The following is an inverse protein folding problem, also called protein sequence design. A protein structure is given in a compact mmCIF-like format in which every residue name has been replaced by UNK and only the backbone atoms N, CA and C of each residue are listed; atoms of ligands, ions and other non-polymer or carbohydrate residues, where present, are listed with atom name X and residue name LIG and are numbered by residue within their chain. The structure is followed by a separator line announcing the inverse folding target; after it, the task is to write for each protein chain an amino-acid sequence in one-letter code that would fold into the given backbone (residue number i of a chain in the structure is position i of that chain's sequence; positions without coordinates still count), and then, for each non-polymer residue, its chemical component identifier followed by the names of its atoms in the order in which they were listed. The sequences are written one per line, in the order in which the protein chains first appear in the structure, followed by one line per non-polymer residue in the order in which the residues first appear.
data_IF_631470467561
#
_entry.id   IF_631470467561
#
_cell.length_a   1.000
_cell.length_b   1.000
_cell.length_c   1.000
_cell.angle_alpha   90.00
_cell.angle_beta   90.00
_cell.angle_gamma   90.00
#
_symmetry.space_group_name_H-M   'P 1'
#
loop_
_entity.id
_entity.type
_entity.pdbx_description
1 polymer ?
#
# COMPACT_ATOMS: atom_id res chain seq x y z
N UNK A 1 6.34 60.83 36.27
CA UNK A 1 6.66 60.20 34.79
C UNK A 1 5.64 59.15 34.81
N UNK A 2 5.04 59.30 34.05
CA UNK A 2 3.87 58.54 33.64
C UNK A 2 3.86 58.87 31.72
N UNK A 3 4.09 57.60 31.29
CA UNK A 3 4.08 57.26 29.49
C UNK A 3 2.39 57.57 29.37
N UNK A 4 1.80 58.20 28.29
CA UNK A 4 0.82 58.05 27.70
C UNK A 4 0.87 56.84 27.02
N UNK A 5 -0.30 55.97 27.13
CA UNK A 5 -0.19 54.73 25.81
C UNK A 5 -0.80 55.47 24.44
N UNK A 6 0.10 54.65 23.44
CA UNK A 6 -0.51 54.85 22.16
C UNK A 6 -1.24 53.27 22.23
N UNK A 7 -2.74 53.65 22.16
CA UNK A 7 -3.49 53.23 21.53
C UNK A 7 -3.47 52.97 19.89
N UNK A 8 -2.50 51.62 19.79
CA UNK A 8 -2.60 51.32 18.24
C UNK A 8 -3.87 50.61 18.45
N UNK A 9 -4.76 51.92 17.28
CA UNK A 9 -5.92 51.10 16.50
C UNK A 9 -5.72 50.73 15.11
N UNK A 10 -5.98 49.68 15.51
CA UNK A 10 -5.65 48.53 14.15
C UNK A 10 -6.92 49.01 13.33
N UNK A 11 -6.50 49.62 11.84
CA UNK A 11 -7.72 49.95 10.73
C UNK A 11 -8.65 48.99 10.74
N UNK A 12 -9.81 49.25 10.78
CA UNK A 12 -11.10 48.11 10.23
C UNK A 12 -11.26 48.64 9.49
N UNK A 13 -10.90 49.15 8.56
CA UNK A 13 -11.89 50.06 7.28
C UNK A 13 -10.85 48.93 5.77
N UNK A 14 -10.32 48.15 6.08
CA UNK A 14 -9.55 46.82 4.69
C UNK A 14 -9.72 45.88 5.16
N UNK A 15 -10.06 44.60 4.03
CA UNK A 15 -9.68 43.24 4.18
C UNK A 15 -9.13 42.92 2.70
N UNK A 16 -8.78 41.60 3.32
CA UNK A 16 -8.09 40.89 1.53
C UNK A 16 -9.01 40.38 1.17
N UNK A 17 -9.56 40.30 -0.03
CA UNK A 17 -10.43 39.71 -0.39
C UNK A 17 -9.39 38.62 -1.31
N UNK A 18 -10.20 37.38 -1.35
CA UNK A 18 -9.13 35.98 -2.01
C UNK A 18 -10.00 35.55 -2.67
N UNK A 19 -10.17 35.16 -4.03
CA UNK A 19 -10.64 33.89 -4.49
C UNK A 19 -9.80 32.75 -4.42
N UNK A 20 -10.17 31.62 -4.21
CA UNK A 20 -9.73 30.68 -4.19
C UNK A 20 -10.16 29.61 -4.82
N UNK A 21 -9.84 29.52 -5.57
CA UNK A 21 -10.40 28.55 -7.81
C UNK A 21 -10.17 27.15 -6.81
N UNK A 22 -8.96 26.61 -5.56
CA UNK A 22 -8.16 25.38 -5.53
C UNK A 22 -9.26 24.92 -4.52
N UNK A 23 -10.08 25.64 -3.54
CA UNK A 23 -10.60 25.71 -2.43
C UNK A 23 -12.54 25.61 -2.81
N UNK A 24 -12.84 26.09 -4.11
CA UNK A 24 -14.14 26.20 -4.25
C UNK A 24 -14.54 24.81 -5.31
N UNK A 25 -13.09 24.41 -6.01
CA UNK A 25 -13.00 22.82 -6.13
C UNK A 25 -12.84 22.11 -5.60
N UNK A 26 -12.30 21.95 -4.65
CA UNK A 26 -12.43 20.65 -3.21
C UNK A 26 -13.59 20.75 -3.09
N UNK A 27 -14.31 21.64 -2.69
CA UNK A 27 -15.75 21.74 -2.03
C UNK A 27 -16.39 20.97 -3.26
N UNK A 28 -16.44 21.38 -4.94
CA UNK A 28 -17.67 21.09 -5.57
C UNK A 28 -17.40 19.17 -5.91
N UNK A 29 -16.05 18.79 -5.52
CA UNK A 29 -15.08 17.18 -5.75
C UNK A 29 -16.34 16.66 -4.42
N UNK A 30 -15.82 17.44 -3.22
CA UNK A 30 -16.58 16.53 -1.51
C UNK A 30 -17.89 16.57 -1.98
N UNK A 31 -18.20 17.70 -2.75
CA UNK A 31 -19.66 17.57 -2.64
C UNK A 31 -20.79 16.37 -3.55
N UNK A 32 -19.92 16.36 -4.79
CA UNK A 32 -19.90 15.12 -5.85
C UNK A 32 -20.11 14.00 -5.42
N UNK A 33 -19.22 14.09 -4.60
CA UNK A 33 -18.82 12.81 -4.29
C UNK A 33 -20.03 12.03 -3.07
N UNK A 34 -19.99 13.01 -1.86
CA UNK A 34 -21.31 12.81 -1.14
C UNK A 34 -22.32 12.74 -1.74
N UNK A 35 -22.87 12.60 -3.16
CA UNK A 35 -24.05 12.39 -3.45
C UNK A 35 -24.22 11.15 -3.93
N UNK A 36 -22.84 10.03 -4.00
CA UNK A 36 -23.02 8.82 -4.34
C UNK A 36 -23.07 7.70 -3.36
N UNK A 37 -23.55 6.78 -4.03
CA UNK A 37 -23.77 5.61 -2.98
C UNK A 37 -22.33 4.61 -2.86
N UNK A 38 -22.01 4.33 -1.68
CA UNK A 38 -20.47 3.42 -1.75
C UNK A 38 -21.15 2.14 -2.56
N UNK A 39 -20.29 1.37 -3.53
CA UNK A 39 -20.63 0.26 -3.77
C UNK A 39 -19.35 -1.02 -3.12
N UNK A 40 -19.58 -1.90 -3.26
CA UNK A 40 -18.66 -3.26 -2.42
C UNK A 40 -17.34 -3.02 -3.41
N UNK A 41 -16.20 -3.19 -2.28
CA UNK A 41 -14.93 -3.12 -3.06
C UNK A 41 -14.54 -4.39 -3.66
N UNK A 42 -14.94 -5.38 -4.67
CA UNK A 42 -15.09 -6.40 -5.16
C UNK A 42 -14.36 -5.91 -6.89
N UNK A 43 -13.63 -6.90 -7.88
CA UNK A 43 -13.66 -7.12 -9.02
C UNK A 43 -14.83 -6.95 -10.20
N UNK A 44 -15.97 -6.90 -9.55
CA UNK A 44 -17.48 -7.30 -10.55
C UNK A 44 -17.56 -6.08 -10.63
N UNK A 45 -17.36 -4.76 -9.38
CA UNK A 45 -17.82 -3.70 -9.24
C UNK A 45 -17.01 -2.74 -10.39
N UNK A 46 -15.60 -3.35 -9.92
CA UNK A 46 -14.54 -2.37 -10.67
C UNK A 46 -14.38 -2.75 -12.40
N UNK A 47 -14.77 -3.83 -12.77
CA UNK A 47 -15.08 -4.21 -14.20
C UNK A 47 -16.61 -3.32 -14.57
N UNK A 48 -17.35 -2.80 -13.76
CA UNK A 48 -18.24 -2.00 -14.59
C UNK A 48 -17.66 -0.31 -14.86
N UNK A 49 -16.46 -0.03 -14.37
CA UNK A 49 -15.80 1.30 -14.04
C UNK A 49 -15.72 1.58 -15.58
N UNK A 50 -15.63 2.78 -16.37
CA UNK A 50 -14.90 3.51 -17.78
C UNK A 50 -13.38 3.02 -16.79
N UNK A 51 -12.46 3.04 -18.00
CA UNK A 51 -10.93 3.35 -18.14
C UNK A 51 -10.20 4.56 -17.98
N UNK A 52 -10.48 5.07 -17.44
CA UNK A 52 -10.18 6.59 -17.01
C UNK A 52 -9.69 7.12 -16.10
N UNK A 53 -8.96 8.43 -16.11
CA UNK A 53 -8.52 9.10 -14.90
C UNK A 53 -9.81 9.64 -14.06
N UNK A 54 -9.09 9.85 -12.61
CA UNK A 54 -10.36 10.08 -11.99
C UNK A 54 -9.60 9.83 -10.30
N UNK A 55 -10.86 10.52 -9.22
CA UNK A 55 -10.51 10.67 -7.99
C UNK A 55 -11.77 9.54 -7.17
N UNK A 56 -11.21 9.04 -5.85
CA UNK A 56 -12.17 8.00 -5.89
C UNK A 56 -11.78 7.58 -3.67
N UNK A 57 -12.76 7.39 -3.07
CA UNK A 57 -12.94 7.33 -2.03
C UNK A 57 -12.89 5.71 -1.33
N UNK A 58 -12.28 5.58 -0.34
CA UNK A 58 -12.80 4.04 0.08
C UNK A 58 -13.04 4.40 1.88
N UNK A 59 -13.67 3.13 1.62
CA UNK A 59 -14.75 3.51 3.27
C UNK A 59 -14.82 2.03 3.64
N UNK A 60 -14.56 2.04 5.13
CA UNK A 60 -14.19 0.79 6.07
C UNK A 60 -15.27 0.62 6.84
N UNK A 61 -15.99 -0.55 6.90
CA UNK A 61 -17.41 -0.40 7.78
C UNK A 61 -18.36 1.15 7.53
N UNK A 62 -18.61 1.77 6.54
CA UNK A 62 -19.03 3.16 6.44
C UNK A 62 -18.19 4.25 6.65
N UNK A 63 -16.92 4.08 7.40
CA UNK A 63 -16.29 5.12 7.89
C UNK A 63 -15.30 5.38 6.58
N UNK A 64 -15.29 6.44 6.52
CA UNK A 64 -14.33 7.39 5.12
C UNK A 64 -12.92 7.21 5.91
N UNK A 65 -11.83 6.17 4.99
CA UNK A 65 -10.72 6.28 5.73
C UNK A 65 -9.92 6.52 4.50
N UNK A 66 -10.15 6.48 3.54
CA UNK A 66 -8.84 6.70 2.04
C UNK A 66 -9.46 7.70 0.90
N UNK A 67 -9.00 8.81 0.09
CA UNK A 67 -9.00 9.08 -1.04
C UNK A 67 -7.78 9.04 -1.72
N UNK A 68 -8.00 8.94 -2.99
CA UNK A 68 -7.12 8.19 -4.01
C UNK A 68 -7.12 9.23 -5.27
N UNK A 69 -6.28 9.12 -6.08
CA UNK A 69 -6.19 9.46 -7.45
C UNK A 69 -5.96 7.91 -8.16
N UNK A 70 -6.01 8.62 -9.65
CA UNK A 70 -6.09 7.59 -10.58
C UNK A 70 -5.87 8.63 -11.81
N UNK A 71 -4.65 8.70 -12.36
CA UNK A 71 -3.74 9.44 -13.52
C UNK A 71 -4.72 8.88 -14.83
N UNK A 72 -4.65 7.37 -15.02
CA UNK A 72 -4.57 6.85 -16.45
C UNK A 72 -6.19 5.87 -15.92
N UNK A 73 -6.12 4.99 -15.21
CA UNK A 73 -7.17 3.86 -14.78
C UNK A 73 -7.55 3.87 -13.51
N UNK A 74 -8.47 4.73 -13.26
CA UNK A 74 -9.44 4.46 -11.89
C UNK A 74 -9.66 2.76 -11.51
N UNK A 75 -9.99 1.89 -12.61
CA UNK A 75 -9.86 0.50 -11.98
C UNK A 75 -8.72 -0.29 -11.99
N UNK A 76 -8.21 0.22 -12.76
CA UNK A 76 -6.29 -0.26 -12.09
C UNK A 76 -6.03 -0.18 -10.82
N UNK A 77 -5.85 1.03 -10.26
CA UNK A 77 -5.68 1.70 -9.04
C UNK A 77 -6.18 1.27 -8.10
N UNK A 78 -7.84 0.72 -8.15
CA UNK A 78 -8.63 0.72 -6.89
C UNK A 78 -7.91 -0.63 -7.02
N UNK A 79 -7.58 -1.23 -7.96
CA UNK A 79 -7.91 -2.95 -7.90
C UNK A 79 -6.65 -3.23 -7.04
N UNK A 80 -5.69 -1.92 -7.24
CA UNK A 80 -4.06 -2.19 -6.62
C UNK A 80 -4.58 -2.37 -4.87
N UNK A 81 -5.44 -1.63 -4.43
CA UNK A 81 -5.94 -1.17 -3.27
C UNK A 81 -6.80 -2.76 -2.74
N UNK A 82 -7.81 -3.11 -3.60
CA UNK A 82 -8.48 -4.27 -3.05
C UNK A 82 -7.37 -5.36 -3.06
N UNK A 83 -6.42 -5.85 -4.01
CA UNK A 83 -5.33 -6.48 -3.88
C UNK A 83 -4.62 -6.78 -2.64
N UNK A 84 -4.03 -5.17 -2.03
CA UNK A 84 -3.29 -4.89 -0.89
C UNK A 84 -4.07 -5.28 0.30
N UNK A 85 -5.18 -4.79 0.29
CA UNK A 85 -6.46 -5.11 1.90
C UNK A 85 -6.87 -6.28 1.48
N UNK A 86 -6.85 -7.42 0.42
CA UNK A 86 -7.24 -8.82 0.03
C UNK A 86 -5.94 -9.94 0.93
N UNK A 87 -4.60 -9.41 1.28
CA UNK A 87 -3.55 -9.95 1.62
C UNK A 87 -3.44 -9.76 2.76
N UNK A 88 -4.35 -8.80 3.40
CA UNK A 88 -3.99 -8.20 4.85
C UNK A 88 -4.74 -9.60 6.36
N UNK A 89 -4.08 -9.39 7.41
CA UNK A 89 -4.62 -9.84 8.56
C UNK A 89 -5.35 -8.58 9.18
N UNK A 90 -6.60 -8.72 10.26
CA UNK A 90 -7.20 -7.50 11.40
C UNK A 90 -8.24 -6.93 10.13
N UNK A 91 -8.11 -7.23 8.59
CA UNK A 91 -8.92 -6.52 7.74
C UNK A 91 -9.44 -7.05 6.55
N UNK A 92 -10.77 -7.22 6.21
CA UNK A 92 -11.61 -8.31 5.30
C UNK A 92 -11.94 -7.23 4.01
N UNK A 93 -12.31 -7.83 2.58
CA UNK A 93 -12.93 -6.91 2.04
C UNK A 93 -14.01 -6.83 2.09
N UNK A 94 -14.89 -7.83 2.57
CA UNK A 94 -16.57 -7.44 3.24
C UNK A 94 -16.52 -5.99 3.92
N UNK A 95 -15.53 -5.63 4.26
CA UNK A 95 -16.12 -4.27 5.26
C UNK A 95 -15.47 -3.17 4.14
N UNK A 96 -15.32 -3.70 2.82
CA UNK A 96 -14.66 -2.60 2.31
C UNK A 96 -15.72 -2.05 0.93
N UNK A 97 -15.95 -1.02 0.79
CA UNK A 97 -16.94 0.15 -0.39
C UNK A 97 -15.84 1.03 -0.56
N UNK A 98 -16.28 1.69 -1.98
CA UNK A 98 -15.55 2.64 -2.84
C UNK A 98 -17.01 3.14 -3.18
N UNK A 99 -16.68 4.49 -3.61
CA UNK A 99 -17.21 5.90 -4.34
C UNK A 99 -15.90 6.37 -5.09
N UNK A 100 -15.96 6.66 -6.73
CA UNK A 100 -15.34 7.48 -7.48
C UNK A 100 -15.77 8.66 -8.59
N UNK A 101 -15.15 9.39 -8.89
CA UNK A 101 -15.55 10.06 -9.80
C UNK A 101 -14.36 10.66 -10.85
N UNK A 102 -15.19 10.52 -12.19
CA UNK A 102 -14.26 10.92 -13.33
C UNK A 102 -13.67 12.26 -13.38
N UNK A 103 -12.59 12.60 -13.64
CA UNK A 103 -12.26 14.15 -13.97
C UNK A 103 -11.72 14.26 -15.23
N UNK A 104 -11.82 15.29 -16.01
CA UNK A 104 -11.18 15.31 -17.01
C UNK A 104 -9.53 15.44 -17.07
N UNK A 105 -8.83 14.93 -18.19
CA UNK A 105 -7.25 14.57 -18.07
C UNK A 105 -6.55 16.39 -17.52
N UNK A 106 -6.37 17.31 -17.92
CA UNK A 106 -6.52 18.43 -17.79
C UNK A 106 -6.61 18.35 -16.32
N UNK A 107 -7.23 18.64 -15.46
CA UNK A 107 -7.81 18.53 -14.00
C UNK A 107 -6.30 17.77 -13.33
N UNK A 108 -6.26 17.11 -13.67
CA UNK A 108 -5.14 16.18 -12.87
C UNK A 108 -4.12 17.01 -12.08
N UNK A 109 -3.36 17.76 -13.29
CA UNK A 109 -2.95 18.50 -12.92
C UNK A 109 -2.81 19.85 -11.64
N UNK A 110 -4.71 19.54 -11.22
CA UNK A 110 -4.69 20.60 -10.46
C UNK A 110 -4.27 19.73 -8.65
N UNK A 111 -3.97 18.46 -9.04
CA UNK A 111 -4.01 17.56 -7.98
C UNK A 111 -5.16 17.80 -7.00
N UNK A 112 -6.81 16.79 -7.27
CA UNK A 112 -7.65 16.72 -7.04
C UNK A 112 -7.71 15.86 -5.38
N UNK A 113 -6.81 14.99 -5.59
CA UNK A 113 -6.44 14.29 -4.53
C UNK A 113 -5.89 15.34 -2.87
N UNK A 114 -5.25 16.24 -3.78
CA UNK A 114 -4.47 16.94 -2.23
C UNK A 114 -5.34 17.96 -1.92
N UNK A 115 -6.66 18.56 -2.62
CA UNK A 115 -7.27 19.07 -2.51
C UNK A 115 -8.93 18.54 -1.79
N UNK A 116 -8.81 17.39 -1.96
CA UNK A 116 -9.99 16.39 -0.91
C UNK A 116 -9.26 16.11 0.08
N UNK A 117 -7.95 15.75 0.32
CA UNK A 117 -7.23 15.63 1.74
C UNK A 117 -7.49 16.82 2.31
N UNK A 118 -6.91 17.65 1.92
CA UNK A 118 -6.75 19.24 2.20
C UNK A 118 -8.71 19.45 2.99
N UNK A 119 -9.49 19.13 2.51
CA UNK A 119 -11.01 19.37 2.87
C UNK A 119 -10.96 18.52 4.12
N UNK A 120 -10.84 17.38 3.68
CA UNK A 120 -11.33 15.98 4.88
C UNK A 120 -10.45 16.16 5.93
N UNK A 121 -9.06 16.54 6.01
CA UNK A 121 -8.18 16.45 7.14
C UNK A 121 -8.42 17.62 8.24
N UNK A 122 -9.30 18.46 8.00
CA UNK A 122 -9.85 19.75 8.93
C UNK A 122 -11.36 19.19 9.35
N UNK A 123 -11.86 18.40 8.90
CA UNK A 123 -12.67 17.25 9.16
C UNK A 123 -12.51 16.36 10.61
N UNK A 124 -11.01 15.56 10.55
CA UNK A 124 -10.75 14.28 11.50
C UNK A 124 -11.06 13.13 10.59
N UNK A 125 -11.30 13.01 9.01
CA UNK A 125 -11.58 12.37 8.32
C UNK A 125 -10.19 11.84 7.26
N UNK A 126 -10.17 10.56 7.31
CA UNK A 126 -8.74 10.23 6.23
C UNK A 126 -7.49 9.70 7.40
N UNK A 127 -7.96 8.48 7.95
CA UNK A 127 -6.88 7.96 8.65
C UNK A 127 -5.78 7.06 8.31
N UNK A 128 -5.81 6.58 6.60
CA UNK A 128 -5.24 6.29 5.67
C UNK A 128 -4.38 6.82 5.08
N UNK A 129 -4.73 8.19 4.43
CA UNK A 129 -3.94 9.05 3.52
C UNK A 129 -2.32 9.42 3.95
N UNK A 130 -2.24 9.42 5.24
CA UNK A 130 -0.73 9.75 5.57
C UNK A 130 0.09 8.44 6.40
N UNK A 131 -0.51 7.11 6.35
CA UNK A 131 0.10 6.23 7.02
C UNK A 131 0.30 4.80 6.33
N UNK A 132 1.26 5.32 5.05
CA UNK A 132 1.25 4.19 4.50
C UNK A 132 0.64 3.34 3.75
N UNK A 133 -0.75 3.63 3.72
CA UNK A 133 -1.84 2.70 2.66
C UNK A 133 -1.94 3.10 1.35
N UNK A 134 -1.44 4.45 0.89
CA UNK A 134 -1.51 4.56 -0.89
C UNK A 134 0.15 4.52 -0.92
N UNK A 135 1.16 4.02 -0.67
CA UNK A 135 2.88 4.22 -0.74
C UNK A 135 2.98 2.44 -1.61
N UNK A 136 3.77 2.72 -2.43
CA UNK A 136 4.38 1.85 -3.61
C UNK A 136 5.10 1.46 -2.38
N UNK A 137 6.29 0.42 -3.40
CA UNK A 137 7.16 0.00 -2.81
C UNK A 137 8.67 0.35 -2.51
N UNK A 138 9.01 0.64 -1.40
CA UNK A 138 10.32 1.90 -0.99
C UNK A 138 11.55 1.91 -1.54
N UNK A 139 11.63 0.46 -1.96
CA UNK A 139 12.92 -0.08 -1.94
C UNK A 139 13.28 -0.84 -1.20
N UNK A 140 14.88 -1.22 -1.87
CA UNK A 140 15.64 -2.09 -0.48
C UNK A 140 16.01 -1.28 0.45
N UNK A 141 16.14 -0.20 0.54
CA UNK A 141 16.39 1.03 1.30
C UNK A 141 15.90 1.17 3.14
N UNK A 142 14.79 0.38 2.27
CA UNK A 142 13.55 0.50 3.69
C UNK A 142 12.97 -1.12 3.80
N UNK A 143 14.17 -1.67 3.70
CA UNK A 143 13.38 -2.89 4.56
C UNK A 143 14.12 -2.86 5.67
N UNK A 144 15.34 -1.55 6.09
CA UNK A 144 16.20 -1.84 7.01
C UNK A 144 15.46 -0.44 8.15
N UNK A 145 14.74 -0.16 8.11
CA UNK A 145 14.05 1.07 8.54
C UNK A 145 12.88 0.28 9.67
N UNK A 146 13.10 0.65 11.22
CA UNK A 146 11.57 0.06 12.13
C UNK A 146 10.41 0.61 11.41
N UNK A 147 9.22 0.12 11.35
CA UNK A 147 8.39 0.17 10.88
C UNK A 147 7.22 1.07 11.89
N UNK A 148 6.95 2.44 11.42
CA UNK A 148 6.45 2.90 12.99
C UNK A 148 4.81 2.49 13.33
N UNK A 149 4.24 2.25 14.50
CA UNK A 149 3.22 2.19 14.81
C UNK A 149 1.95 2.28 14.74
N UNK A 150 1.37 3.34 14.42
CA UNK A 150 0.46 3.75 13.32
C UNK A 150 0.63 3.52 11.54
N UNK A 151 1.36 3.00 10.99
CA UNK A 151 1.72 2.49 9.71
C UNK A 151 0.58 1.34 9.11
N UNK A 152 -0.05 1.57 8.08
CA UNK A 152 -0.69 0.57 7.66
C UNK A 152 -0.20 -0.90 7.93
N UNK A 153 1.26 -1.34 7.30
CA UNK A 153 1.44 -2.21 7.29
C UNK A 153 1.54 -2.54 9.02
N UNK A 154 1.69 -1.88 9.92
CA UNK A 154 2.04 -2.50 11.19
C UNK A 154 0.80 -2.81 12.01
N UNK A 155 -0.17 -2.11 11.78
CA UNK A 155 -1.17 -2.61 11.82
C UNK A 155 -2.23 -3.80 10.99
N UNK A 156 -1.71 -3.89 9.86
CA UNK A 156 -2.59 -5.14 9.16
C UNK A 156 -1.23 -5.66 8.17
N UNK A 157 -0.94 -6.45 8.91
CA UNK A 157 -0.13 -7.43 8.60
C UNK A 157 -0.22 -8.44 7.17
N UNK A 158 0.76 -8.63 6.35
CA UNK A 158 0.45 -9.50 5.04
C UNK A 158 0.08 -10.75 6.24
N UNK A 159 -0.37 -11.42 5.10
CA UNK A 159 -1.52 -12.72 5.33
C UNK A 159 -0.71 -14.12 5.13
N UNK A 160 0.30 -14.95 5.86
CA UNK A 160 0.85 -15.64 4.92
C UNK A 160 -0.05 -17.05 4.92
N UNK A 161 -1.44 -17.13 5.51
CA UNK A 161 -1.98 -18.35 5.78
C UNK A 161 -2.69 -18.52 4.46
N UNK A 162 -2.87 -17.43 3.73
CA UNK A 162 -3.73 -17.43 2.15
C UNK A 162 -3.07 -18.78 1.22
N UNK A 163 -4.10 -19.78 0.87
CA UNK A 163 -3.79 -20.50 0.06
C UNK A 163 -3.48 -20.01 -1.05
N UNK A 164 -2.13 -20.47 -2.00
CA UNK A 164 -2.22 -19.79 -3.05
C UNK A 164 -2.25 -21.58 -4.02
N UNK A 165 -3.06 -20.72 -5.30
CA UNK A 165 -3.11 -22.09 -6.40
C UNK A 165 -3.08 -21.53 -7.91
N UNK A 166 -3.10 -23.09 -8.45
CA UNK A 166 -2.38 -22.76 -9.59
C UNK A 166 -1.62 -23.51 -10.23
N UNK A 167 -0.49 -24.10 -8.91
CA UNK A 167 0.74 -24.72 -9.57
C UNK A 167 0.29 -26.22 -9.85
N UNK A 168 1.30 -26.83 -11.03
CA UNK A 168 1.42 -28.11 -10.90
C UNK A 168 2.19 -28.81 -10.08
N UNK A 169 1.53 -29.87 -9.48
CA UNK A 169 2.45 -30.76 -8.71
C UNK A 169 3.66 -31.24 -9.34
N UNK A 170 4.75 -31.36 -8.95
CA UNK A 170 6.08 -32.10 -9.49
C UNK A 170 6.87 -30.98 -9.49
N UNK A 171 8.18 -31.62 -9.69
CA UNK A 171 9.29 -30.44 -9.84
C UNK A 171 9.58 -29.47 -10.75
N UNK A 172 9.68 -28.34 -10.21
CA UNK A 172 9.40 -26.78 -10.93
C UNK A 172 10.74 -25.95 -10.84
N UNK A 173 11.27 -25.39 -11.93
CA UNK A 173 12.44 -24.48 -11.90
C UNK A 173 11.80 -23.28 -10.88
N UNK A 174 12.35 -22.97 -9.71
CA UNK A 174 12.75 -21.79 -8.58
C UNK A 174 12.12 -20.60 -9.10
N UNK A 175 12.61 -20.59 -10.32
CA UNK A 175 12.75 -19.26 -11.04
C UNK A 175 11.22 -19.05 -11.47
N UNK A 176 10.44 -20.31 -12.15
CA UNK A 176 9.13 -20.00 -12.45
C UNK A 176 7.97 -19.88 -10.98
N UNK A 177 8.33 -21.09 -9.81
CA UNK A 177 8.04 -20.86 -8.79
C UNK A 177 8.00 -19.47 -7.90
N UNK A 178 9.08 -18.70 -8.18
CA UNK A 178 8.99 -17.12 -7.62
C UNK A 178 8.57 -16.02 -8.39
N UNK A 179 8.77 -16.56 -9.96
CA UNK A 179 7.50 -15.18 -10.39
C UNK A 179 5.59 -16.12 -10.37
N UNK A 180 5.63 -17.18 -10.21
CA UNK A 180 3.79 -17.20 -9.72
C UNK A 180 3.80 -17.21 -8.32
N UNK A 181 4.41 -16.98 -7.62
CA UNK A 181 3.80 -16.52 -6.06
C UNK A 181 4.10 -15.10 -6.35
N UNK A 182 5.12 -14.46 -6.63
CA UNK A 182 5.06 -12.83 -7.13
C UNK A 182 3.92 -12.42 -7.80
N UNK A 183 3.13 -13.10 -8.55
CA UNK A 183 1.83 -12.64 -9.31
C UNK A 183 0.71 -13.11 -8.72
N UNK A 184 0.49 -14.13 -7.87
CA UNK A 184 -0.89 -14.51 -6.92
C UNK A 184 -0.84 -13.87 -5.72
N UNK A 185 0.50 -13.88 -4.97
CA UNK A 185 0.70 -13.16 -3.65
C UNK A 185 -0.01 -11.51 -3.77
N UNK A 186 -1.05 -11.09 -2.70
CA UNK A 186 -1.89 -10.27 -2.79
C UNK A 186 -0.95 -8.91 -2.20
N UNK A 187 0.48 -8.91 -2.14
CA UNK A 187 1.07 -8.47 -1.30
C UNK A 187 2.88 -8.74 -2.33
N UNK A 188 3.76 -7.30 -1.86
CA UNK A 188 4.97 -7.29 -2.65
C UNK A 188 6.21 -8.55 -2.58
N UNK A 189 6.61 -9.40 -3.29
CA UNK A 189 7.31 -10.65 -3.01
C UNK A 189 8.69 -9.94 -3.93
N UNK A 190 9.45 -9.66 -3.60
CA UNK A 190 11.23 -8.80 -4.06
C UNK A 190 11.95 -9.91 -3.41
N UNK A 191 12.80 -10.08 -4.38
CA UNK A 191 14.18 -10.78 -4.95
C UNK A 191 14.97 -10.43 -5.42
N UNK A 192 16.06 -10.60 -4.75
CA UNK A 192 17.27 -10.62 -6.09
C UNK A 192 17.35 -10.81 -7.13
N UNK A 193 17.49 -10.34 -8.75
CA UNK A 193 17.29 -10.96 -10.19
C UNK A 193 18.84 -10.72 -10.02
N UNK A 194 20.16 -10.00 -9.59
CA UNK A 194 21.11 -9.54 -10.70
C UNK A 194 21.89 -10.65 -10.25
N UNK A 195 22.26 -11.22 -8.59
CA UNK A 195 23.15 -12.00 -8.34
C UNK A 195 22.21 -12.95 -8.15
N UNK A 196 22.28 -13.93 -9.04
CA UNK A 196 20.89 -15.20 -8.95
C UNK A 196 21.85 -16.25 -9.01
N UNK A 197 22.96 -16.26 -10.20
CA UNK A 197 23.97 -17.67 -9.57
C UNK A 197 23.32 -18.77 -10.09
N UNK A 198 23.98 -20.10 -8.95
CA UNK A 198 22.89 -21.41 -9.22
C UNK A 198 21.98 -21.26 -8.46
N UNK A 199 21.86 -20.56 -7.66
CA UNK A 199 20.44 -20.59 -7.06
C UNK A 199 19.18 -20.51 -7.41
N UNK A 200 19.08 -20.05 -9.10
CA UNK A 200 17.60 -20.06 -9.79
C UNK A 200 17.88 -21.16 -10.46
N UNK A 201 18.84 -21.59 -10.82
CA UNK A 201 18.45 -23.22 -11.42
C UNK A 201 18.15 -24.45 -11.08
N UNK A 202 17.80 -24.33 -9.47
CA UNK A 202 17.64 -25.50 -8.75
C UNK A 202 16.02 -25.38 -8.76
N UNK A 203 15.37 -26.81 -8.59
CA UNK A 203 14.11 -26.88 -8.36
C UNK A 203 13.48 -27.11 -7.21
N UNK A 204 11.90 -26.85 -7.24
CA UNK A 204 11.32 -26.99 -6.29
C UNK A 204 10.45 -27.97 -6.39
N UNK A 205 10.37 -28.73 -5.49
CA UNK A 205 9.40 -30.23 -5.37
C UNK A 205 8.19 -28.99 -5.06
N UNK A 206 6.99 -29.71 -5.57
CA UNK A 206 5.57 -28.53 -5.81
C UNK A 206 5.15 -30.20 -5.25
N UNK A 207 4.02 -30.33 -4.08
CA UNK A 207 3.50 -31.56 -3.47
C UNK A 207 1.35 -31.05 -4.06
N UNK A 208 1.16 -32.17 -4.53
CA UNK A 208 0.23 -32.65 -4.91
C UNK A 208 -0.92 -32.58 -3.95
N UNK A 209 -1.02 -31.09 -3.46
CA UNK A 209 -2.20 -30.15 -2.30
C UNK A 209 -2.18 -28.74 -2.69
N UNK A 210 -3.16 -28.09 -2.22
CA UNK A 210 -2.86 -26.67 -1.97
C UNK A 210 -1.73 -26.12 -0.72
N UNK A 211 -1.13 -25.19 -0.86
CA UNK A 211 -0.07 -24.78 -0.34
C UNK A 211 -0.69 -22.74 0.42
N UNK A 212 -0.51 -22.83 1.42
CA UNK A 212 -0.52 -21.73 1.91
C UNK A 212 0.98 -21.29 1.41
N UNK A 213 0.84 -19.68 1.14
CA UNK A 213 2.22 -18.63 1.00
C UNK A 213 2.76 -19.29 2.29
N UNK A 214 2.82 -19.14 3.37
CA UNK A 214 4.16 -19.78 4.23
C UNK A 214 4.59 -20.82 3.82
N UNK A 215 3.73 -22.12 3.60
CA UNK A 215 4.20 -23.27 3.34
C UNK A 215 4.91 -23.35 1.58
N UNK A 216 4.86 -22.39 0.75
CA UNK A 216 5.51 -21.96 -0.59
C UNK A 216 6.99 -21.49 0.29
N UNK A 217 6.72 -20.51 1.08
CA UNK A 217 8.14 -19.89 1.23
C UNK A 217 8.99 -20.58 1.78
N UNK A 218 8.64 -21.60 2.37
CA UNK A 218 9.04 -23.07 3.73
C UNK A 218 9.67 -23.67 2.04
N UNK A 219 8.97 -24.38 0.79
CA UNK A 219 9.43 -25.01 0.29
C UNK A 219 10.86 -23.91 -0.75
N UNK A 220 10.72 -22.93 -0.91
CA UNK A 220 11.24 -21.99 -1.66
C UNK A 220 12.62 -22.22 -1.17
N UNK A 221 12.68 -21.90 0.29
CA UNK A 221 13.80 -21.56 1.15
C UNK A 221 14.73 -22.73 1.70
N UNK A 222 14.05 -24.30 1.35
CA UNK A 222 15.02 -25.48 1.63
C UNK A 222 15.54 -25.42 0.22
N UNK A 223 15.03 -25.03 -1.43
CA UNK A 223 15.78 -25.10 -2.42
C UNK A 223 16.67 -24.34 -2.64
N UNK A 224 17.32 -23.06 -1.62
CA UNK A 224 18.15 -22.01 -1.80
C UNK A 224 19.54 -22.66 -0.88
N UNK A 225 20.31 -21.63 -1.20
CA UNK A 225 21.58 -21.87 -1.02
C UNK A 225 22.03 -20.99 0.31
N UNK A 226 22.19 -21.64 1.09
CA UNK A 226 22.52 -21.29 2.63
C UNK A 226 22.86 -19.70 3.02
N UNK A 227 23.41 -19.28 1.89
CA UNK A 227 24.08 -17.65 2.35
C UNK A 227 22.54 -16.69 1.87
N UNK A 228 21.69 -17.50 1.18
CA UNK A 228 20.18 -17.31 1.24
C UNK A 228 18.92 -16.94 2.31
N UNK A 229 18.41 -15.83 2.54
CA UNK A 229 16.77 -15.86 3.29
C UNK A 229 16.01 -15.08 2.42
N UNK A 230 14.94 -16.03 3.38
CA UNK A 230 13.32 -14.70 3.00
C UNK A 230 12.98 -14.19 3.79
N UNK A 231 13.35 -12.97 4.11
CA UNK A 231 12.56 -12.22 5.34
C UNK A 231 11.13 -11.86 5.19
N UNK A 232 9.92 -11.73 6.03
CA UNK A 232 8.87 -11.37 6.19
C UNK A 232 8.78 -10.44 6.61
N UNK A 233 8.36 -9.42 6.28
CA UNK A 233 8.37 -7.65 7.07
C UNK A 233 6.90 -7.27 6.76
N UNK A 234 6.11 -6.87 7.55
CA UNK A 234 4.94 -6.35 7.92
C UNK A 234 3.66 -6.21 6.55
N UNK A 235 4.59 -5.40 5.59
CA UNK A 235 3.75 -5.22 4.24
C UNK A 235 4.53 -5.95 3.21
N UNK A 236 5.49 -6.49 3.11
CA UNK A 236 5.94 -7.35 2.24
C UNK A 236 6.75 -8.39 2.46
N UNK A 237 7.35 -9.41 1.64
CA UNK A 237 8.43 -10.38 1.75
C UNK A 237 9.50 -10.17 1.10
N UNK A 238 10.43 -10.51 1.26
CA UNK A 238 11.72 -10.30 0.60
C UNK A 238 12.88 -11.18 0.59
N UNK A 239 13.43 -11.71 -0.39
CA UNK A 239 14.13 -12.66 -0.28
C UNK A 239 15.88 -12.24 -1.49
N UNK A 240 17.16 -12.63 -0.39
CA UNK A 240 18.09 -11.57 -0.80
C UNK A 240 19.65 -12.50 -0.32
N UNK A 241 20.75 -12.77 -0.75
CA UNK A 241 21.75 -13.81 -0.24
C UNK A 241 22.55 -13.33 0.93
N UNK A 242 21.67 -12.54 2.05
CA UNK A 242 22.25 -12.41 2.81
C UNK A 242 21.66 -12.78 4.03
N UNK A 243 22.31 -14.36 4.64
CA UNK A 243 21.30 -14.71 5.78
C UNK A 243 21.72 -14.36 6.85
N UNK A 244 22.63 -13.64 7.13
CA UNK A 244 23.44 -13.27 8.16
C UNK A 244 22.50 -11.53 8.57
N UNK A 245 21.88 -10.77 8.10
CA UNK A 245 21.82 -9.76 7.92
C UNK A 245 20.15 -9.64 8.50
N UNK A 246 20.15 -8.92 9.55
CA UNK A 246 18.82 -8.53 10.35
C UNK A 246 18.12 -7.61 10.14
N UNK A 247 16.47 -7.68 10.09
CA UNK A 247 15.78 -6.43 9.21
C UNK A 247 14.98 -6.47 10.62
N UNK A 248 14.75 -5.05 11.29
CA UNK A 248 14.76 -4.79 12.65
C UNK A 248 13.22 -5.01 12.49
N UNK A 249 12.44 -4.68 11.40
CA UNK A 249 10.77 -4.75 11.65
C UNK A 249 9.99 -6.38 10.89
N UNK A 250 10.78 -7.41 10.91
CA UNK A 250 10.69 -8.84 10.21
C UNK A 250 9.74 -9.49 11.25
N UNK A 251 9.38 -10.04 10.83
CA UNK A 251 8.61 -10.73 12.04
C UNK A 251 8.51 -12.89 11.68
N UNK A 252 9.42 -13.14 10.23
CA UNK A 252 9.49 -14.19 10.45
C UNK A 252 10.17 -14.27 9.31
N UNK A 253 11.24 -15.04 9.38
CA UNK A 253 12.49 -15.50 8.71
C UNK A 253 12.34 -17.11 8.10
N UNK A 254 12.58 -17.42 6.76
CA UNK A 254 13.06 -18.85 6.03
C UNK A 254 14.61 -18.94 5.96
N UNK A 255 15.55 -19.78 6.64
CA UNK A 255 16.66 -19.66 6.43
C UNK A 255 17.05 -21.32 5.90
N UNK A 256 16.53 -22.04 4.82
CA UNK A 256 17.02 -23.46 4.54
C UNK A 256 15.42 -24.26 4.87
N UNK A 257 15.93 -25.09 6.15
CA UNK A 257 15.27 -25.64 7.05
C UNK A 257 14.61 -25.02 8.15
N UNK A 258 15.39 -23.68 8.10
CA UNK A 258 15.07 -23.52 10.14
C UNK A 258 13.85 -22.32 9.19
N UNK A 259 12.50 -21.90 10.26
CA UNK A 259 11.96 -21.16 10.16
C UNK A 259 11.56 -20.70 11.64
N UNK A 260 12.14 -19.14 11.64
CA UNK A 260 12.07 -18.31 12.97
C UNK A 260 11.35 -17.38 12.89
N UNK A 261 10.41 -17.30 13.94
CA UNK A 261 9.64 -16.48 14.23
C UNK A 261 10.53 -15.23 15.58
N UNK A 262 10.10 -13.90 15.30
CA UNK A 262 10.46 -13.25 15.86
C UNK A 262 9.95 -12.02 16.13
N UNK A 263 9.60 -11.12 17.25
CA UNK A 263 8.86 -10.22 17.41
C UNK A 263 9.59 -9.03 16.73
N UNK A 264 8.69 -8.22 16.15
CA UNK A 264 9.44 -7.21 14.59
C UNK A 264 9.72 -6.12 15.91
N UNK A 265 10.29 -5.26 15.93
CA UNK A 265 10.82 -3.75 15.89
C UNK A 265 9.30 -3.43 15.43
N UNK A 266 8.55 -2.49 16.28
CA UNK A 266 7.68 -1.44 15.61
C UNK A 266 7.74 -0.25 16.44
N UNK A 267 8.01 0.69 15.76
CA UNK A 267 8.77 1.71 16.23
C UNK A 267 7.35 2.79 16.86
N UNK A 268 7.59 4.02 17.72
CA UNK A 268 6.23 5.16 18.13
C UNK A 268 5.89 5.62 16.84
N UNK A 269 4.62 6.21 17.71
CA UNK A 269 3.76 6.80 16.55
C UNK A 269 4.46 8.31 15.89
N UNK A 270 3.87 7.79 14.70
CA UNK A 270 4.72 9.86 13.84
C UNK A 270 4.40 9.99 12.46
N UNK A 271 5.42 11.05 12.15
CA UNK A 271 4.67 11.06 10.44
C UNK A 271 5.40 10.15 9.72
N UNK A 272 4.45 9.16 8.87
CA UNK A 272 4.78 8.43 7.83
C UNK A 272 4.88 9.61 6.32
N UNK A 273 6.57 9.56 5.73
CA UNK A 273 6.73 10.47 4.64
C UNK A 273 5.94 9.63 3.69
N UNK A 274 4.90 10.65 2.86
CA UNK A 274 4.15 10.00 1.47
C UNK A 274 5.42 10.19 0.77
N UNK A 275 5.11 8.79 -0.17
CA UNK A 275 6.57 8.32 -1.10
C UNK A 275 5.68 8.99 -2.07
N UNK A 276 6.10 9.91 -3.27
CA UNK A 276 6.04 10.14 -4.82
C UNK A 276 5.28 8.91 -5.32
N UNK A 277 4.19 9.21 -6.05
CA UNK A 277 3.89 8.88 -6.85
C UNK A 277 4.82 7.63 -8.00
N UNK A 278 4.89 6.71 -7.68
CA UNK A 278 6.14 5.99 -8.53
C UNK A 278 5.71 6.41 -10.26
N UNK A 279 6.38 7.26 -10.65
CA UNK A 279 5.94 7.28 -12.58
C UNK A 279 5.37 6.34 -12.68
N UNK A 280 4.54 5.68 -13.53
CA UNK A 280 3.85 4.70 -13.73
C UNK A 280 4.69 4.49 -15.37
N UNK A 281 5.78 3.78 -14.73
CA UNK A 281 6.51 3.14 -16.13
C UNK A 281 5.62 3.03 -17.23
N UNK A 282 5.86 4.02 -18.24
CA UNK A 282 5.53 3.54 -19.69
C UNK A 282 6.47 2.90 -20.65
N UNK A 283 6.10 1.39 -19.67
CA UNK A 283 6.53 0.17 -20.61
C UNK A 283 5.71 -1.00 -20.13
#
# INVERSE_FOLDING_TARGET
MSKPAETDASATNHDDFRLSITQALGDQLAAALDKLTPAPLTEANLNRLGDRAGVYQLYRNGEFVYVGKADKSLPTRILKHLRKVSGRQGISLAEMTFTCLYVAEDFSALAPEKLLIKHYKEQGQIRWNNNGFGNNDPGKRRDETVVKANHFDALFRIDLERVISGFKPGTMALSKVLARVSAEAPYTFRYEKKKTGAAYKREVEIPDHELTIAQMLGLIARSLPTEWQIAVLPGRVIMYPDNRRDYPSVWRYYRGEQILDVEPEIGEVGEIPEEPDAVEDDD
#
